data_IF_691765370793
#
_entry.id   IF_691765370793
#
_cell.length_a   1.000
_cell.length_b   1.000
_cell.length_c   1.000
_cell.angle_alpha   90.00
_cell.angle_beta   90.00
_cell.angle_gamma   90.00
#
_symmetry.space_group_name_H-M   'P 1'
#
loop_
_entity.id
_entity.type
_entity.pdbx_description
1 polymer ?
#
# COMPACT_ATOMS: atom_id res chain seq x y z
N UNK A 1 2.60 -15.41 28.40
CA UNK A 1 3.58 -14.38 27.63
C UNK A 1 4.73 -15.46 26.76
N UNK A 2 4.88 -15.11 25.60
CA UNK A 2 5.73 -15.01 24.19
C UNK A 2 7.17 -14.79 24.86
N UNK A 3 8.08 -15.44 25.16
CA UNK A 3 9.57 -14.98 25.68
C UNK A 3 10.36 -13.65 24.99
N UNK A 4 9.77 -13.17 23.60
CA UNK A 4 10.27 -12.52 22.76
C UNK A 4 9.23 -11.60 22.19
N UNK A 5 8.78 -10.82 23.09
CA UNK A 5 7.80 -10.15 22.20
C UNK A 5 8.47 -8.01 23.14
N UNK A 6 9.33 -7.36 22.12
CA UNK A 6 9.67 -5.88 21.85
C UNK A 6 8.47 -5.02 20.48
N UNK A 7 8.28 -4.05 21.59
CA UNK A 7 8.08 -2.63 20.43
C UNK A 7 9.13 -2.36 19.92
N UNK A 8 8.58 -1.97 18.71
CA UNK A 8 9.67 -1.45 17.24
C UNK A 8 9.59 -0.76 16.68
N UNK A 9 8.40 0.18 17.35
CA UNK A 9 8.02 1.72 16.53
C UNK A 9 6.60 1.59 16.89
N UNK A 10 5.83 2.80 16.29
CA UNK A 10 4.06 3.19 16.42
C UNK A 10 3.73 3.45 15.04
N UNK A 11 2.67 3.17 14.66
CA UNK A 11 2.15 3.60 13.20
C UNK A 11 1.77 5.03 13.30
N UNK A 12 2.84 5.72 12.21
CA UNK A 12 2.64 6.95 11.96
C UNK A 12 1.48 7.36 11.08
N UNK A 13 1.08 6.71 10.06
CA UNK A 13 0.36 6.92 8.80
C UNK A 13 -0.16 5.58 8.58
N UNK A 14 -1.72 5.36 8.25
CA UNK A 14 -2.62 5.15 7.21
C UNK A 14 -3.08 5.00 6.05
N UNK A 15 -3.25 4.42 4.83
CA UNK A 15 -4.13 4.63 4.01
C UNK A 15 -4.02 3.30 3.55
N UNK A 16 -5.95 3.56 2.85
CA UNK A 16 -5.94 2.93 1.98
C UNK A 16 -6.84 3.28 0.47
N UNK A 17 -6.71 2.28 -0.43
CA UNK A 17 -6.47 2.63 -1.91
C UNK A 17 -7.63 2.36 -2.26
N UNK A 18 -8.85 2.78 -2.32
CA UNK A 18 -10.06 2.21 -2.76
C UNK A 18 -10.09 1.70 -4.15
N UNK A 19 -9.49 2.30 -4.77
CA UNK A 19 -9.33 1.99 -6.72
C UNK A 19 -7.71 1.91 -6.80
N UNK A 20 -7.56 0.33 -7.39
CA UNK A 20 -6.19 -0.05 -7.98
C UNK A 20 -5.24 1.44 -8.50
N UNK A 21 -4.61 1.40 -8.38
CA UNK A 21 -3.06 2.58 -9.06
C UNK A 21 -3.68 4.09 -8.83
N UNK A 22 -5.11 4.41 -8.28
CA UNK A 22 -5.58 5.36 -8.16
C UNK A 22 -5.02 6.27 -6.44
N UNK A 23 -5.07 7.84 -5.79
CA UNK A 23 -4.68 7.96 -4.68
C UNK A 23 -5.01 7.21 -3.56
N UNK A 24 -4.34 7.80 -2.44
CA UNK A 24 -4.90 7.15 -1.36
C UNK A 24 -5.48 8.28 -0.52
N UNK A 25 -6.29 7.57 0.45
CA UNK A 25 -7.46 7.59 1.59
C UNK A 25 -6.67 7.21 2.63
N UNK A 26 -6.21 8.77 3.41
CA UNK A 26 -5.44 8.82 4.49
C UNK A 26 -6.73 8.30 6.02
N UNK A 27 -6.11 7.55 6.43
CA UNK A 27 -7.38 7.03 7.81
C UNK A 27 -6.52 6.96 9.26
N UNK A 28 -7.59 7.79 10.16
CA UNK A 28 -6.95 7.88 11.54
C UNK A 28 -7.10 6.05 11.75
N UNK A 29 -7.64 5.27 11.79
CA UNK A 29 -8.08 4.00 12.09
C UNK A 29 -8.69 3.22 10.84
N UNK A 30 -8.12 1.82 10.64
CA UNK A 30 -8.96 0.84 10.11
C UNK A 30 -9.47 -0.71 10.03
N UNK A 31 -10.14 -1.46 10.19
CA UNK A 31 -10.26 -2.41 10.58
C UNK A 31 -9.71 -3.85 8.96
N UNK A 32 -8.46 -4.47 9.57
CA UNK A 32 -8.15 -5.93 8.74
C UNK A 32 -8.64 -6.74 8.94
N UNK A 33 -9.02 -7.04 7.71
CA UNK A 33 -9.47 -8.92 7.37
C UNK A 33 -8.87 -9.85 7.04
N UNK A 34 -8.87 -10.78 6.58
CA UNK A 34 -8.11 -11.75 6.46
C UNK A 34 -7.54 -11.48 4.75
N UNK A 35 -8.32 -10.53 4.05
CA UNK A 35 -7.92 -10.34 2.53
C UNK A 35 -7.52 -8.53 2.82
N UNK A 36 -6.91 -8.17 4.29
CA UNK A 36 -6.19 -7.13 4.30
C UNK A 36 -6.73 -5.73 4.84
N UNK A 37 -6.13 -4.49 4.56
CA UNK A 37 -7.38 -3.64 5.07
C UNK A 37 -8.97 -3.01 4.52
N UNK A 38 -10.10 -3.27 5.14
CA UNK A 38 -11.16 -3.62 4.40
C UNK A 38 -11.48 -2.51 3.60
N UNK A 39 -12.05 -2.49 2.37
CA UNK A 39 -12.33 -1.68 1.19
C UNK A 39 -11.16 -1.15 0.29
N UNK A 40 -10.02 -1.36 0.94
CA UNK A 40 -8.45 -1.94 0.15
C UNK A 40 -8.48 -2.35 -1.36
N UNK A 41 -8.37 -1.95 -2.04
CA UNK A 41 -7.95 -1.81 -3.75
C UNK A 41 -9.66 -2.98 -4.19
N UNK A 42 -10.20 -2.68 -3.99
CA UNK A 42 -11.23 -3.66 -4.37
C UNK A 42 -11.80 -2.95 -5.65
N UNK A 43 -11.67 -2.37 -6.31
CA UNK A 43 -11.86 -1.40 -7.45
C UNK A 43 -10.74 -1.42 -8.53
N UNK A 44 -11.30 -2.25 -9.91
CA UNK A 44 -9.91 -1.95 -11.26
C UNK A 44 -10.35 -1.56 -11.96
N UNK A 45 -9.65 -1.06 -12.74
CA UNK A 45 -9.94 -0.35 -14.30
C UNK A 45 -9.39 -1.30 -15.14
N UNK A 46 -9.54 -1.97 -16.34
CA UNK A 46 -8.99 -3.22 -16.89
C UNK A 46 -8.84 -2.81 -18.46
N UNK A 47 -8.12 -2.95 -19.30
CA UNK A 47 -8.16 -2.45 -20.59
C UNK A 47 -8.45 -3.28 -21.82
N UNK A 48 -9.39 -3.03 -22.66
CA UNK A 48 -9.64 -4.08 -24.21
C UNK A 48 -7.95 -3.63 -24.46
N UNK A 49 -8.18 -5.70 -25.27
CA UNK A 49 -7.25 -5.93 -26.19
C UNK A 49 -6.06 -6.99 -25.14
N UNK A 50 -6.15 -6.65 -23.84
CA UNK A 50 -5.35 -7.63 -22.90
C UNK A 50 -6.09 -8.83 -22.14
N UNK A 51 -7.44 -8.94 -22.86
CA UNK A 51 -8.03 -10.12 -22.31
C UNK A 51 -6.94 -11.93 -22.27
N UNK A 52 -6.07 -11.92 -22.86
CA UNK A 52 -5.03 -13.33 -22.52
C UNK A 52 -3.66 -12.46 -21.40
N UNK A 53 -3.86 -11.45 -20.90
CA UNK A 53 -2.91 -11.48 -19.79
C UNK A 53 -3.29 -11.81 -18.49
N UNK A 54 -2.14 -12.14 -18.24
CA UNK A 54 -2.36 -12.06 -16.43
C UNK A 54 -2.49 -10.82 -15.90
N UNK A 55 -2.28 -9.74 -16.49
CA UNK A 55 -2.02 -8.72 -15.74
C UNK A 55 -2.79 -7.36 -16.64
N UNK A 56 -4.05 -7.81 -16.71
CA UNK A 56 -5.24 -6.52 -17.75
C UNK A 56 -5.39 -5.17 -17.23
N UNK A 57 -4.67 -4.38 -15.80
CA UNK A 57 -5.02 -3.67 -15.26
C UNK A 57 -4.35 -2.44 -15.73
N UNK A 58 -5.50 -0.98 -15.62
CA UNK A 58 -5.17 0.00 -16.32
C UNK A 58 -4.38 0.46 -14.69
N UNK A 59 -2.89 1.01 -15.39
CA UNK A 59 -1.81 1.14 -13.96
C UNK A 59 -1.05 2.89 -14.04
N UNK A 60 -0.22 3.06 -13.10
CA UNK A 60 -0.02 4.09 -13.30
C UNK A 60 1.66 3.77 -14.05
N UNK A 61 1.70 2.60 -14.28
CA UNK A 61 2.38 2.59 -15.79
C UNK A 61 2.20 2.69 -17.07
N UNK A 62 1.08 2.79 -17.48
CA UNK A 62 0.33 3.00 -19.16
C UNK A 62 -0.03 5.16 -18.21
N UNK A 63 -0.55 5.13 -17.07
CA UNK A 63 -1.44 6.31 -17.01
C UNK A 63 -0.70 7.09 -15.49
N UNK A 64 0.55 7.87 -15.54
CA UNK A 64 1.12 8.03 -13.98
C UNK A 64 -0.36 9.15 -13.43
N UNK A 65 -0.82 9.69 -14.08
CA UNK A 65 -2.21 10.52 -13.68
C UNK A 65 -3.25 10.07 -13.05
N UNK A 66 -3.24 8.50 -12.92
CA UNK A 66 -4.37 7.99 -11.85
C UNK A 66 -3.91 8.48 -10.27
N UNK A 67 -2.46 8.85 -10.28
CA UNK A 67 -2.38 9.18 -8.68
C UNK A 67 -2.57 10.27 -8.17
N UNK A 68 -3.37 11.55 -8.89
CA UNK A 68 -4.30 12.29 -9.17
C UNK A 68 -5.40 12.79 -9.03
N UNK A 69 -6.37 11.12 -9.00
CA UNK A 69 -7.64 10.52 -8.83
C UNK A 69 -7.74 10.73 -7.43
N UNK A 70 -9.10 11.31 -6.58
CA UNK A 70 -8.82 10.68 -5.53
C UNK A 70 -10.42 10.03 -5.15
N UNK A 71 -10.17 8.54 -4.70
CA UNK A 71 -11.40 7.84 -4.59
C UNK A 71 -11.42 8.13 -3.28
N UNK A 72 -12.78 8.14 -2.28
CA UNK A 72 -13.14 7.58 -1.11
C UNK A 72 -14.32 7.05 -1.01
N UNK A 73 -14.85 6.87 -0.23
CA UNK A 73 -15.93 5.91 0.10
C UNK A 73 -17.25 6.56 1.81
N UNK A 74 -18.18 6.60 0.55
CA UNK A 74 -19.65 7.60 1.25
C UNK A 74 -19.87 7.14 2.58
N UNK A 75 -19.75 5.95 2.63
CA UNK A 75 -19.78 5.25 4.18
C UNK A 75 -18.72 4.02 4.78
N UNK A 76 -17.47 5.57 5.30
CA UNK A 76 -16.22 4.51 5.58
C UNK A 76 -16.72 3.45 6.84
N UNK A 77 -17.52 3.64 7.53
CA UNK A 77 -17.53 2.59 8.73
C UNK A 77 -18.05 1.47 7.79
N UNK A 78 -18.36 1.15 7.26
CA UNK A 78 -19.22 0.03 6.25
C UNK A 78 -17.82 -0.17 4.58
N UNK A 79 -16.85 -0.11 4.50
CA UNK A 79 -15.96 -0.01 3.55
C UNK A 79 -16.22 -1.07 2.53
N UNK A 80 -16.28 -2.41 2.70
CA UNK A 80 -16.63 -3.80 2.21
C UNK A 80 -17.67 -3.26 1.00
N UNK A 81 -18.82 -2.56 1.63
CA UNK A 81 -20.12 -2.72 0.62
C UNK A 81 -20.15 -0.96 0.60
N UNK A 82 -19.96 -0.16 1.29
CA UNK A 82 -19.89 1.53 0.73
C UNK A 82 -20.32 1.76 -0.98
N UNK A 83 -20.42 2.78 -1.40
CA UNK A 83 -20.18 3.48 -2.72
C UNK A 83 -18.89 3.80 -2.59
N UNK A 84 -18.06 3.69 -3.81
CA UNK A 84 -17.04 4.43 -3.54
C UNK A 84 -17.15 5.24 -5.03
N UNK A 85 -16.62 6.75 -4.64
CA UNK A 85 -16.74 7.85 -5.84
C UNK A 85 -15.42 8.08 -5.69
N UNK A 86 -15.18 9.06 -6.87
CA UNK A 86 -14.08 9.50 -7.45
C UNK A 86 -13.67 10.45 -7.79
N UNK A 87 -13.10 11.18 -7.30
CA UNK A 87 -12.48 12.64 -7.95
C UNK A 87 -11.43 13.06 -8.76
N UNK A 88 -11.82 13.24 -10.06
CA UNK A 88 -11.18 13.75 -11.23
C UNK A 88 -10.07 14.44 -10.85
N UNK A 89 -8.90 14.94 -11.47
CA UNK A 89 -7.45 16.16 -11.42
C UNK A 89 -8.58 17.21 -11.70
N UNK A 90 -9.47 17.45 -13.07
CA UNK A 90 -10.19 18.50 -13.40
C UNK A 90 -11.45 18.99 -12.11
N UNK A 91 -11.86 17.94 -10.94
CA UNK A 91 -12.39 18.41 -10.05
C UNK A 91 -13.92 17.68 -9.91
N UNK A 92 -14.44 16.80 -10.98
CA UNK A 92 -15.81 16.32 -11.58
C UNK A 92 -15.69 14.90 -10.58
N UNK A 93 -16.95 15.07 -10.13
CA UNK A 93 -17.18 13.22 -8.81
C UNK A 93 -18.08 12.56 -9.33
N UNK A 94 -17.54 11.10 -9.95
CA UNK A 94 -17.84 10.15 -10.41
C UNK A 94 -18.35 8.99 -9.68
N UNK A 95 -19.93 8.46 -9.20
CA UNK A 95 -19.69 7.20 -8.68
C UNK A 95 -18.29 5.90 -9.72
N UNK A 96 -17.65 5.19 -8.85
CA UNK A 96 -16.10 4.60 -9.51
C UNK A 96 -16.76 4.08 -10.57
N UNK A 97 -17.94 3.27 -10.92
CA UNK A 97 -18.62 2.13 -11.43
C UNK A 97 -19.23 3.34 -12.61
N UNK A 98 -19.49 4.51 -12.71
CA UNK A 98 -19.98 5.36 -13.81
C UNK A 98 -19.21 5.33 -15.21
N UNK A 99 -19.68 4.83 -16.00
CA UNK A 99 -19.47 4.87 -17.41
C UNK A 99 -18.29 6.04 -18.05
N UNK A 100 -18.67 7.02 -17.70
CA UNK A 100 -18.20 8.42 -17.68
C UNK A 100 -16.75 8.74 -17.00
N UNK A 101 -16.71 8.16 -16.00
CA UNK A 101 -15.56 7.47 -15.81
C UNK A 101 -14.58 6.99 -16.32
N UNK A 102 -15.03 6.09 -16.43
CA UNK A 102 -14.52 4.77 -17.44
C UNK A 102 -13.59 5.33 -18.82
N UNK A 103 -14.88 6.35 -19.65
CA UNK A 103 -14.43 6.57 -20.82
C UNK A 103 -13.75 7.63 -20.67
N UNK A 104 -13.63 8.49 -19.62
CA UNK A 104 -12.63 9.89 -19.23
C UNK A 104 -11.17 8.85 -18.67
N UNK A 105 -10.91 7.34 -18.74
CA UNK A 105 -9.75 7.23 -18.74
C UNK A 105 -9.54 6.31 -19.64
N UNK A 106 -10.10 6.09 -20.55
CA UNK A 106 -9.78 5.96 -22.70
C UNK A 106 -10.80 5.00 -22.80
N UNK A 107 -10.64 4.93 -24.28
CA UNK A 107 -11.21 4.18 -24.84
C UNK A 107 -11.47 2.23 -24.14
N UNK A 108 -12.07 1.65 -24.30
CA UNK A 108 -12.25 0.19 -23.99
C UNK A 108 -11.99 0.19 -22.56
N UNK A 109 -11.89 1.30 -21.77
CA UNK A 109 -11.79 1.02 -20.13
C UNK A 109 -12.54 0.58 -19.72
N UNK A 110 -12.85 -0.27 -18.71
CA UNK A 110 -13.97 -1.02 -18.27
C UNK A 110 -13.57 -1.20 -16.39
N UNK A 111 -14.33 -0.74 -15.67
CA UNK A 111 -14.12 -0.86 -14.40
C UNK A 111 -15.18 -2.71 -13.64
N UNK A 112 -13.65 -3.04 -12.80
CA UNK A 112 -14.58 -4.30 -11.98
C UNK A 112 -14.44 -4.16 -10.74
N UNK A 113 -15.32 -4.87 -9.91
CA UNK A 113 -14.72 -4.93 -8.74
C UNK A 113 -14.29 -6.18 -7.76
N UNK A 114 -13.61 -6.37 -7.24
CA UNK A 114 -13.40 -8.34 -6.67
C UNK A 114 -13.21 -7.68 -4.68
N UNK A 115 -13.73 -8.78 -4.28
CA UNK A 115 -14.11 -8.52 -2.77
C UNK A 115 -12.87 -9.29 -2.00
N UNK A 116 -11.82 -9.20 -2.28
CA UNK A 116 -10.76 -9.50 -2.23
C UNK A 116 -9.60 -8.80 -1.94
N UNK A 117 -9.71 -7.62 -3.07
CA UNK A 117 -8.59 -6.89 -3.63
C UNK A 117 -8.07 -7.36 -5.28
N UNK A 118 -7.49 -6.05 -5.58
CA UNK A 118 -6.70 -6.36 -6.83
C UNK A 118 -5.45 -6.02 -6.29
N UNK A 119 -4.41 -6.84 -5.97
CA UNK A 119 -3.33 -6.70 -5.52
C UNK A 119 -2.46 -7.00 -6.28
N UNK A 120 -0.86 -6.28 -6.41
CA UNK A 120 0.12 -6.79 -7.30
C UNK A 120 1.04 -8.04 -6.62
N UNK A 121 1.04 -8.09 -5.77
CA UNK A 121 1.38 -9.01 -4.49
C UNK A 121 0.69 -9.30 -3.24
N UNK A 122 0.59 -8.42 -2.37
CA UNK A 122 -0.18 -9.42 -0.98
C UNK A 122 -0.81 -8.28 -0.70
N UNK A 123 -1.83 -8.16 0.63
CA UNK A 123 -2.43 -7.44 0.87
C UNK A 123 -2.27 -6.39 1.75
N UNK A 124 -1.07 -6.25 2.07
CA UNK A 124 -0.76 -5.41 3.74
C UNK A 124 0.61 -5.51 3.01
N UNK A 125 0.92 -3.83 2.86
CA UNK A 125 1.88 -3.27 3.04
C UNK A 125 2.66 -2.38 3.87
N UNK A 126 3.39 -2.19 4.63
CA UNK A 126 4.66 -1.73 5.53
C UNK A 126 5.49 -1.18 5.17
N UNK A 127 6.39 -0.01 5.11
CA UNK A 127 7.34 0.80 5.06
C UNK A 127 7.20 1.81 6.43
N UNK A 128 8.99 1.90 6.71
CA UNK A 128 9.08 2.53 7.47
C UNK A 128 9.70 4.51 7.37
N UNK A 129 9.78 5.09 8.29
CA UNK A 129 9.95 6.23 8.50
C UNK A 129 11.65 6.95 7.67
N UNK A 130 12.60 5.94 8.39
CA UNK A 130 13.43 6.04 8.64
C UNK A 130 13.99 5.35 6.70
N UNK A 131 13.22 3.79 6.32
CA UNK A 131 13.57 3.85 5.08
C UNK A 131 13.43 4.70 3.77
N UNK A 132 12.58 5.69 4.41
CA UNK A 132 12.13 7.06 3.40
C UNK A 132 12.92 7.75 2.86
N UNK A 133 13.48 8.29 5.28
CA UNK A 133 14.88 9.03 4.69
C UNK A 133 16.23 8.66 4.54
N UNK A 134 16.63 7.27 4.24
CA UNK A 134 17.14 6.77 3.99
C UNK A 134 17.43 6.45 2.30
N UNK A 135 16.35 6.46 1.42
CA UNK A 135 16.37 6.43 0.34
C UNK A 135 16.30 7.39 -0.36
N UNK A 136 16.01 8.80 0.19
CA UNK A 136 15.74 10.19 0.35
C UNK A 136 17.26 10.70 0.07
N UNK A 137 17.85 10.27 1.26
CA UNK A 137 19.20 10.56 1.20
C UNK A 137 20.26 9.66 0.04
N UNK A 138 19.86 8.69 -0.06
CA UNK A 138 20.67 7.89 -1.29
C UNK A 138 20.42 8.31 -2.73
N UNK A 139 19.17 8.83 -3.00
CA UNK A 139 18.73 9.76 -3.74
C UNK A 139 18.62 11.11 -4.08
N UNK A 140 19.14 11.71 -3.34
CA UNK A 140 19.18 13.05 -2.89
C UNK A 140 17.96 14.18 -3.33
N UNK A 141 16.87 13.44 -2.93
CA UNK A 141 15.39 13.72 -3.12
C UNK A 141 14.35 13.84 -1.67
N UNK A 142 13.76 14.58 -1.97
CA UNK A 142 12.39 14.35 -1.09
C UNK A 142 11.66 13.68 -1.61
N UNK A 143 11.44 12.98 -0.85
CA UNK A 143 10.62 11.63 -1.50
C UNK A 143 9.24 11.04 -0.28
N UNK A 144 8.02 11.39 -1.34
CA UNK A 144 7.13 11.24 -0.88
C UNK A 144 6.69 9.49 -0.72
N UNK A 145 6.40 9.26 0.71
CA UNK A 145 6.18 7.93 1.43
C UNK A 145 4.90 7.52 0.04
N UNK A 146 3.96 8.49 -0.52
CA UNK A 146 2.67 7.54 -1.54
C UNK A 146 3.53 7.05 -2.75
N UNK A 147 4.89 7.18 -3.23
CA UNK A 147 5.13 6.91 -4.44
C UNK A 147 5.44 5.10 -4.03
N UNK A 148 5.37 4.63 -2.71
CA UNK A 148 5.66 3.50 -2.24
C UNK A 148 4.50 2.97 -2.06
N UNK A 149 3.18 3.28 -2.03
CA UNK A 149 2.18 2.84 -1.58
C UNK A 149 1.70 1.93 -0.77
N UNK A 150 2.38 2.32 0.27
CA UNK A 150 1.99 1.47 1.70
C UNK A 150 0.75 1.63 1.98
N UNK A 151 0.29 0.49 2.84
CA UNK A 151 -1.36 0.65 3.86
C UNK A 151 -0.57 1.35 5.18
N UNK A 152 0.59 0.68 5.78
CA UNK A 152 1.23 1.42 6.66
C UNK A 152 2.75 1.85 7.21
N UNK A 153 2.54 3.17 7.46
CA UNK A 153 3.82 3.95 7.70
C UNK A 153 4.11 3.73 8.92
N UNK A 154 5.28 3.34 9.61
CA UNK A 154 5.68 2.89 10.81
C UNK A 154 7.05 3.80 11.41
N UNK A 155 6.79 4.78 12.22
CA UNK A 155 8.00 5.07 12.88
C UNK A 155 8.88 4.03 13.88
N UNK A 156 10.15 3.90 13.85
CA UNK A 156 10.29 2.75 13.80
C UNK A 156 11.42 3.15 15.44
N UNK A 157 11.35 2.36 16.55
CA UNK A 157 12.34 2.82 17.24
C UNK A 157 14.06 2.81 17.50
N UNK A 158 13.90 2.72 16.36
CA UNK A 158 15.66 2.80 16.15
C UNK A 158 16.28 3.47 15.01
N UNK A 159 17.39 4.54 14.95
CA UNK A 159 17.82 5.09 13.99
C UNK A 159 18.88 3.98 12.31
N UNK A 160 17.97 3.07 12.70
CA UNK A 160 19.01 1.88 11.06
C UNK A 160 18.31 2.44 9.96
N UNK A 161 18.61 2.30 8.68
CA UNK A 161 18.49 2.79 7.83
C UNK A 161 16.99 2.13 7.50
N UNK A 162 16.61 0.99 7.26
CA UNK A 162 15.81 0.15 6.88
C UNK A 162 15.43 -1.05 8.16
N UNK A 163 14.81 -0.55 9.07
CA UNK A 163 14.40 -1.31 10.26
C UNK A 163 13.71 -2.68 10.05
N UNK A 164 12.49 -2.44 9.06
CA UNK A 164 11.34 -3.36 8.26
C UNK A 164 12.41 -4.38 7.94
N UNK A 165 13.34 -4.66 7.51
CA UNK A 165 14.06 -5.66 6.82
C UNK A 165 14.00 -7.24 7.94
N UNK A 166 14.74 -6.66 9.24
CA UNK A 166 14.66 -7.62 9.81
C UNK A 166 13.44 -7.92 10.77
N UNK A 167 11.93 -7.70 10.42
CA UNK A 167 10.71 -7.79 10.92
C UNK A 167 10.66 -8.92 9.56
N UNK A 168 10.97 -9.65 8.66
CA UNK A 168 10.71 -10.40 7.35
C UNK A 168 10.74 -12.01 8.90
N UNK A 169 9.56 -12.57 8.10
CA UNK A 169 9.71 -13.74 9.16
C UNK A 169 9.26 -13.96 10.13
N UNK A 170 9.31 -12.62 11.05
CA UNK A 170 8.21 -12.66 12.28
C UNK A 170 6.88 -11.86 12.54
N UNK A 171 6.03 -11.81 13.32
CA UNK A 171 4.76 -11.42 13.37
C UNK A 171 4.84 -10.55 13.72
N UNK A 172 4.03 -9.57 13.22
CA UNK A 172 4.28 -7.70 14.20
C UNK A 172 2.29 -7.64 14.92
N UNK A 173 2.45 -7.43 16.06
CA UNK A 173 1.47 -7.07 16.34
C UNK A 173 0.88 -5.86 16.72
N UNK A 174 0.23 -5.20 16.03
CA UNK A 174 -0.28 -4.04 15.67
C UNK A 174 -1.89 -3.63 16.34
N UNK A 175 -2.32 -2.70 17.35
CA UNK A 175 -3.27 -2.47 18.00
C UNK A 175 -3.83 -4.28 18.05
N UNK A 176 -5.06 -4.99 17.58
CA UNK A 176 -5.52 -5.68 17.78
C UNK A 176 -5.20 -6.53 16.53
N UNK A 177 -4.79 -5.96 15.15
CA UNK A 177 -4.18 -6.99 14.62
C UNK A 177 -3.11 -7.91 14.58
N UNK A 178 -3.13 -9.10 14.21
CA UNK A 178 -1.37 -9.85 13.89
C UNK A 178 -1.41 -10.00 12.44
N UNK A 179 -0.33 -9.28 12.23
CA UNK A 179 0.65 -9.39 10.46
C UNK A 179 1.72 -10.32 10.38
N UNK A 180 1.97 -12.02 9.61
CA UNK A 180 3.16 -12.09 9.70
C UNK A 180 3.69 -11.00 8.22
N UNK A 181 5.35 -10.79 8.45
CA UNK A 181 5.91 -10.33 7.73
C UNK A 181 6.45 -11.19 6.85
N UNK A 182 6.14 -11.89 5.59
CA UNK A 182 5.92 -12.38 4.38
C UNK A 182 7.52 -12.17 3.96
N UNK A 183 7.75 -11.48 2.79
CA UNK A 183 8.67 -10.56 2.45
C UNK A 183 9.09 -9.38 2.49
N UNK A 184 10.26 -8.75 1.82
CA UNK A 184 10.66 -7.44 1.35
C UNK A 184 10.02 -7.02 0.39
N UNK A 185 9.23 -6.33 0.34
CA UNK A 185 8.61 -5.31 -1.45
C UNK A 185 9.35 -5.44 -2.42
N UNK A 186 9.59 -5.83 -3.38
CA UNK A 186 10.09 -5.84 -4.60
C UNK A 186 9.43 -4.69 -5.13
N UNK A 187 10.34 -3.67 -5.48
CA UNK A 187 9.62 -2.39 -6.39
C UNK A 187 10.12 -2.51 -7.79
N UNK A 188 8.45 -1.57 -8.33
CA UNK A 188 8.86 -1.73 -9.88
C UNK A 188 9.31 -0.21 -10.36
N UNK A 189 8.64 -0.04 -11.45
CA UNK A 189 8.85 1.54 -11.63
C UNK A 189 8.01 1.96 -11.34
N UNK A 190 7.14 1.82 -10.81
CA UNK A 190 5.72 3.11 -10.15
C UNK A 190 6.89 3.92 -9.30
N UNK A 191 7.54 3.56 -8.27
CA UNK A 191 8.25 4.18 -7.27
C UNK A 191 8.90 5.46 -8.17
N UNK A 192 9.20 5.45 -9.34
CA UNK A 192 9.77 6.55 -10.12
C UNK A 192 8.89 7.48 -10.19
N UNK A 193 7.46 7.39 -9.77
CA UNK A 193 6.78 8.42 -10.21
C UNK A 193 5.96 9.26 -9.00
N UNK A 194 6.22 10.58 -9.30
CA UNK A 194 5.85 11.35 -8.67
C UNK A 194 4.28 11.29 -8.15
N UNK A 195 3.80 11.48 -6.76
CA UNK A 195 2.35 11.14 -7.00
C UNK A 195 1.64 12.54 -6.87
N UNK A 196 2.17 13.78 -6.56
CA UNK A 196 1.36 14.78 -6.83
C UNK A 196 1.57 15.77 -8.09
N UNK A 197 3.00 15.57 -8.36
CA UNK A 197 3.20 16.05 -10.10
C UNK A 197 3.05 15.34 -11.38
N UNK A 198 3.39 13.63 -10.96
CA UNK A 198 3.46 12.71 -11.44
C UNK A 198 4.84 12.75 -12.86
N UNK A 199 5.18 13.05 -12.24
CA UNK A 199 6.70 12.97 -12.97
C UNK A 199 7.74 11.65 -12.76
N UNK A 200 8.42 11.62 -13.44
CA UNK A 200 9.40 10.10 -13.41
C UNK A 200 10.66 10.24 -13.07
N UNK A 201 11.22 9.89 -12.06
CA UNK A 201 12.35 9.90 -11.89
C UNK A 201 12.87 8.20 -11.55
N UNK A 202 13.61 8.21 -13.09
CA UNK A 202 14.46 6.79 -13.00
C UNK A 202 15.58 6.47 -11.78
N UNK A 203 16.14 7.48 -11.40
CA UNK A 203 17.03 7.31 -10.46
C UNK A 203 16.78 6.84 -9.03
N UNK A 204 15.06 7.03 -8.53
CA UNK A 204 14.66 6.40 -7.45
C UNK A 204 14.67 4.66 -7.39
N UNK A 205 14.39 4.13 -8.61
CA UNK A 205 14.08 2.65 -8.38
C UNK A 205 15.35 2.01 -8.38
N UNK A 206 16.61 3.15 -9.49
CA UNK A 206 17.77 2.80 -9.49
C UNK A 206 18.32 2.35 -8.45
N UNK A 207 18.65 3.80 -7.68
CA UNK A 207 19.07 3.81 -6.20
C UNK A 207 18.54 2.73 -5.17
N UNK A 208 17.25 2.28 -5.13
CA UNK A 208 17.06 1.09 -5.04
C UNK A 208 17.04 -0.25 -5.11
N UNK A 209 17.41 -0.26 -6.53
CA UNK A 209 18.32 -1.42 -6.83
C UNK A 209 19.38 -1.97 -6.94
N UNK A 210 20.25 -0.74 -7.00
CA UNK A 210 21.81 -1.09 -6.39
C UNK A 210 21.87 -1.20 -4.44
N UNK A 211 21.33 -0.65 -3.84
CA UNK A 211 21.68 -0.24 -2.31
C UNK A 211 20.79 -1.78 -1.93
N UNK A 212 19.23 -2.27 -2.65
CA UNK A 212 18.40 -3.06 -2.09
C UNK A 212 17.96 -3.94 -2.95
N UNK A 213 18.57 -4.48 -3.64
CA UNK A 213 18.27 -5.74 -4.76
C UNK A 213 16.98 -5.22 -5.14
N UNK A 214 16.52 -3.52 -5.19
CA UNK A 214 15.42 -3.71 -5.35
C UNK A 214 14.12 -3.63 -4.53
N UNK A 215 14.43 -3.80 -3.24
CA UNK A 215 13.60 -4.13 -2.54
C UNK A 215 13.09 -2.96 -1.26
N UNK A 216 12.53 -2.43 -1.09
CA UNK A 216 11.54 -1.25 0.17
C UNK A 216 10.43 -1.23 0.84
N UNK A 217 10.59 -1.63 2.34
CA UNK A 217 9.56 -1.76 2.99
C UNK A 217 9.24 -3.11 2.98
N UNK A 218 8.27 -3.89 3.16
CA UNK A 218 8.01 -5.31 3.71
C UNK A 218 6.52 -5.35 3.14
N UNK A 219 6.20 -6.76 3.12
CA UNK A 219 4.82 -7.39 2.54
C UNK A 219 4.35 -8.11 3.57
N UNK A 220 3.08 -8.29 4.25
CA UNK A 220 2.44 -9.32 5.06
C UNK A 220 1.23 -9.72 4.64
N UNK A 221 0.98 -11.09 5.35
CA UNK A 221 -0.84 -11.40 4.95
C UNK A 221 -1.06 -11.32 6.74
N UNK A 222 -2.61 -10.97 7.06
CA UNK A 222 -3.09 -11.29 8.24
C UNK A 222 -3.26 -12.73 8.52
N UNK A 223 -2.47 -13.21 9.76
CA UNK A 223 -2.85 -13.99 11.04
C UNK A 223 -4.37 -14.44 12.27
N UNK A 224 -4.25 -12.56 12.25
CA UNK A 224 -5.18 -12.42 12.94
C UNK A 224 -5.92 -10.90 12.99
N UNK A 225 -7.13 -11.43 11.93
CA UNK A 225 -7.77 -10.12 11.69
C UNK A 225 -8.24 -9.17 13.05
N UNK A 226 -7.99 -7.67 13.00
CA UNK A 226 -8.26 -6.10 14.03
C UNK A 226 -8.13 -5.17 13.61
N UNK A 227 -8.64 -3.80 14.66
CA UNK A 227 -8.26 -2.76 14.40
C UNK A 227 -7.16 -2.55 14.73
N UNK A 228 -6.32 -1.64 13.84
CA UNK A 228 -5.10 -0.83 13.80
C UNK A 228 -5.72 0.89 13.46
N UNK A 229 -4.99 1.54 14.70
CA UNK A 229 -5.24 3.27 14.58
C UNK A 229 -3.71 3.85 14.59
N UNK A 230 -3.73 4.88 14.09
CA UNK A 230 -2.27 6.05 14.13
C UNK A 230 -2.08 5.89 15.50
N UNK A 231 -0.76 5.90 15.89
CA UNK A 231 -0.28 5.72 17.27
C UNK A 231 0.11 4.38 17.83
N UNK A 232 -0.60 3.27 17.14
CA UNK A 232 -0.85 1.82 18.39
C UNK A 232 0.79 1.75 18.12
N UNK A 233 1.19 0.69 19.05
CA UNK A 233 2.53 0.48 19.07
C UNK A 233 2.47 -1.13 18.37
N UNK A 234 3.50 -1.02 17.23
CA UNK A 234 4.57 -2.04 16.80
C UNK A 234 5.01 -3.37 17.33
N UNK A 235 4.33 -4.22 17.55
CA UNK A 235 5.61 -5.41 18.54
C UNK A 235 5.58 -6.33 17.76
N UNK A 236 7.02 -6.54 17.53
CA UNK A 236 7.68 -8.01 17.34
C UNK A 236 7.30 -9.30 17.81
N UNK A 237 6.86 -10.33 17.34
CA UNK A 237 6.43 -11.45 18.14
C UNK A 237 7.13 -12.47 17.37
N UNK A 238 7.58 -13.51 18.32
CA UNK A 238 7.80 -14.90 17.53
C UNK A 238 6.79 -15.65 17.13
N UNK A 239 6.93 -16.69 15.63
CA UNK A 239 5.88 -17.06 15.34
C UNK A 239 5.24 -18.50 16.17
N UNK A 240 4.44 -18.67 17.28
CA UNK A 240 4.44 -19.82 17.51
C UNK A 240 4.53 -20.82 17.50
N UNK A 241 5.28 -21.64 17.74
CA UNK A 241 6.32 -22.93 17.33
C UNK A 241 7.39 -22.98 16.90
N UNK A 242 8.38 -21.28 16.39
CA UNK A 242 9.90 -22.00 16.07
C UNK A 242 10.78 -21.60 17.52
N UNK A 243 10.79 -23.11 17.78
CA UNK A 243 11.97 -23.27 18.50
C UNK A 243 13.21 -23.00 17.88
N UNK A 244 13.89 -22.15 18.28
CA UNK A 244 15.35 -22.12 17.65
C UNK A 244 15.68 -22.82 17.72
N UNK A 245 16.53 -23.94 17.08
CA UNK A 245 17.72 -24.46 16.71
C UNK A 245 18.95 -23.97 16.73
#
# INVERSE_FOLDING_TARGET
>A
MSEFSRIVGHVAALWRYPVKSMGAEALAQADVSWNGLAGDRRWAFIRDGVVRSGFPWLTLRQRPDLSLYRPWLVEPDVPDTSRTMVRTPAGDDFDVADPGLAAELGDGVRVIKQDRGVFDTMPLSLITSQTIASLGALTELGLDVLRFRPNLLIEASTDDAFPEDAWAGYVLRIGRLQMRVDARDKRCVVVNIDPVTTQRNPAVLRAITAARQACSGVYGSTIQPGRVAVGDPVIVEREPGDTGD
#
